data_IF_486537256117
#
_entry.id   IF_486537256117
#
_cell.length_a   1.000
_cell.length_b   1.000
_cell.length_c   1.000
_cell.angle_alpha   90.00
_cell.angle_beta   90.00
_cell.angle_gamma   90.00
#
_symmetry.space_group_name_H-M   'P 1'
#
loop_
_entity.id
_entity.type
_entity.pdbx_description
1 polymer ?
#
# COMPACT_ATOMS: atom_id res chain seq x y z
N UNK A 1 -22.40 2.69 -2.41
CA UNK A 1 -22.64 2.24 -0.81
C UNK A 1 -21.27 2.00 -0.40
N UNK A 2 -20.91 0.24 -1.06
CA UNK A 2 -20.08 -0.65 -0.35
C UNK A 2 -18.45 -0.19 0.11
N UNK A 3 -18.26 0.37 -1.64
CA UNK A 3 -16.85 1.00 -1.29
C UNK A 3 -16.48 2.25 -0.15
N UNK A 4 -17.21 3.04 0.34
CA UNK A 4 -17.30 3.97 1.30
C UNK A 4 -16.88 3.32 2.07
N UNK A 5 -17.68 2.22 3.05
CA UNK A 5 -17.72 1.31 3.75
C UNK A 5 -15.97 0.66 4.30
N UNK A 6 -16.28 -0.54 2.77
CA UNK A 6 -14.48 -0.59 2.42
C UNK A 6 -13.79 -0.08 3.10
N UNK A 7 -12.89 1.45 2.53
CA UNK A 7 -11.98 2.44 2.71
C UNK A 7 -12.58 3.04 4.36
N UNK A 8 -13.17 2.94 5.04
CA UNK A 8 -13.15 3.35 6.44
C UNK A 8 -13.03 2.05 6.72
N UNK A 9 -13.28 0.71 6.79
CA UNK A 9 -12.85 -0.64 7.33
C UNK A 9 -11.19 -0.96 7.31
N UNK A 10 -10.32 -0.23 6.08
CA UNK A 10 -9.39 -0.79 5.61
C UNK A 10 -8.62 0.80 6.60
N UNK A 11 -8.98 1.46 6.81
CA UNK A 11 -8.27 3.07 7.26
C UNK A 11 -8.12 2.80 8.61
N UNK A 12 -8.68 2.04 9.39
CA UNK A 12 -7.78 1.67 10.62
C UNK A 12 -7.03 0.66 11.18
N UNK A 13 -6.10 0.35 9.76
CA UNK A 13 -5.56 -0.47 9.67
C UNK A 13 -3.75 0.01 9.11
N UNK A 14 -4.22 1.52 8.54
CA UNK A 14 -3.19 2.54 8.64
C UNK A 14 -2.21 2.68 9.39
N UNK A 15 -0.78 2.06 9.86
CA UNK A 15 0.01 2.34 10.68
C UNK A 15 1.10 3.81 10.65
N UNK A 16 1.27 4.09 9.20
CA UNK A 16 2.06 5.08 8.76
C UNK A 16 2.07 5.66 7.84
N UNK A 17 1.61 7.00 7.52
CA UNK A 17 1.76 7.84 6.75
C UNK A 17 2.96 8.77 6.44
N UNK A 18 4.00 8.46 5.50
CA UNK A 18 4.90 9.73 5.67
C UNK A 18 5.68 10.51 4.29
N UNK A 19 6.00 11.26 4.16
CA UNK A 19 6.67 11.53 3.22
C UNK A 19 7.77 10.09 2.34
N UNK A 20 7.06 10.28 0.88
CA UNK A 20 8.49 8.78 0.15
C UNK A 20 9.74 9.79 0.28
N UNK A 21 10.66 8.71 0.59
CA UNK A 21 12.32 9.71 0.32
C UNK A 21 12.92 9.73 -0.77
N UNK A 22 11.95 9.67 -1.63
CA UNK A 22 12.41 10.31 -3.10
C UNK A 22 11.19 10.90 -3.31
N UNK A 23 11.58 12.52 -4.21
CA UNK A 23 10.39 13.31 -4.84
C UNK A 23 9.56 13.65 -3.79
N UNK A 24 8.55 13.69 -4.37
CA UNK A 24 7.12 14.03 -3.97
C UNK A 24 6.46 13.18 -4.06
N UNK A 25 6.62 11.95 -3.28
CA UNK A 25 6.05 10.98 -2.81
C UNK A 25 5.26 11.07 -1.56
N UNK A 26 4.20 9.82 -1.32
CA UNK A 26 3.70 9.90 0.20
C UNK A 26 3.64 8.47 0.33
N UNK A 27 4.17 7.88 1.03
CA UNK A 27 4.12 6.55 1.49
C UNK A 27 2.86 5.94 2.41
N UNK A 28 2.04 5.33 2.75
CA UNK A 28 0.88 4.39 3.16
C UNK A 28 1.39 3.23 4.12
N UNK A 29 1.31 2.95 5.12
CA UNK A 29 2.36 1.98 5.55
C UNK A 29 0.64 1.04 6.00
N UNK A 30 0.43 -0.19 5.80
CA UNK A 30 -0.68 -0.82 6.74
C UNK A 30 -0.11 -1.98 6.93
N UNK A 31 -0.56 -2.40 8.31
CA UNK A 31 -0.32 -3.52 8.69
C UNK A 31 -2.00 -4.22 9.58
N UNK A 32 -1.98 -5.53 9.20
CA UNK A 32 -2.90 -6.34 9.32
C UNK A 32 -2.81 -7.55 10.31
N UNK A 33 -3.99 -7.64 11.37
CA UNK A 33 -3.79 -9.01 12.32
C UNK A 33 -3.22 -10.65 11.68
N UNK A 34 -2.89 -10.60 11.00
CA UNK A 34 -2.52 -11.89 10.32
C UNK A 34 -0.83 -11.81 9.73
N UNK A 35 -0.10 -10.91 10.59
CA UNK A 35 0.88 -11.06 10.16
C UNK A 35 1.41 -10.41 8.90
N UNK A 36 0.65 -9.94 8.19
CA UNK A 36 0.89 -9.14 6.77
C UNK A 36 0.46 -7.81 6.29
N UNK A 37 0.81 -7.00 5.31
CA UNK A 37 0.22 -5.22 5.06
C UNK A 37 1.09 -5.22 4.09
N UNK A 38 0.62 -3.82 3.65
CA UNK A 38 0.86 -3.21 2.38
C UNK A 38 2.03 -2.09 2.52
N UNK A 39 2.87 -1.52 1.39
CA UNK A 39 3.08 -0.16 1.37
C UNK A 39 2.95 -0.14 0.45
N UNK A 40 1.97 1.47 0.38
CA UNK A 40 1.26 1.87 -1.27
C UNK A 40 1.99 3.30 -1.21
N UNK A 41 2.52 3.63 -2.39
CA UNK A 41 3.38 4.86 -2.62
C UNK A 41 2.27 6.06 -3.40
N UNK A 42 2.22 7.00 -3.67
CA UNK A 42 1.63 7.66 -4.22
C UNK A 42 2.44 8.94 -4.60
N UNK A 43 2.67 9.55 -5.90
CA UNK A 43 3.65 10.54 -6.12
C UNK A 43 2.36 12.03 -6.93
N UNK A 44 2.41 12.93 -6.18
CA UNK A 44 2.00 14.31 -5.84
C UNK A 44 2.17 14.45 -7.81
N UNK A 45 3.64 14.32 -7.72
CA UNK A 45 4.59 14.85 -8.97
C UNK A 45 5.51 13.77 -9.80
N UNK A 46 5.17 14.23 -10.87
CA UNK A 46 6.29 13.14 -11.62
C UNK A 46 7.15 13.51 -12.06
N UNK A 47 8.50 14.37 -11.57
CA UNK A 47 9.30 14.78 -12.20
C UNK A 47 10.72 14.19 -12.64
N UNK A 48 10.30 13.26 -13.52
CA UNK A 48 11.00 12.18 -14.26
C UNK A 48 11.99 11.45 -12.77
N UNK A 49 11.36 11.48 -11.52
CA UNK A 49 11.44 10.32 -10.55
C UNK A 49 10.35 10.06 -10.16
N UNK A 50 9.89 8.57 -9.55
CA UNK A 50 9.00 8.22 -9.13
C UNK A 50 8.59 6.76 -9.29
N UNK A 51 7.52 6.24 -8.87
CA UNK A 51 7.02 4.68 -7.99
C UNK A 51 6.38 4.55 -9.53
N UNK A 52 5.64 3.55 -9.89
CA UNK A 52 5.53 2.47 -11.03
C UNK A 52 3.97 2.93 -11.42
N UNK A 53 4.29 3.96 -12.84
CA UNK A 53 2.87 4.48 -12.53
C UNK A 53 2.69 6.42 -12.25
N UNK A 54 3.38 6.24 -11.78
CA UNK A 54 3.80 7.79 -11.23
C UNK A 54 3.18 8.85 -12.26
N UNK A 55 3.44 8.59 -13.73
CA UNK A 55 3.40 9.58 -14.75
C UNK A 55 1.96 9.42 -15.05
N UNK A 56 1.19 8.61 -14.71
CA UNK A 56 0.43 8.29 -15.16
C UNK A 56 -1.11 9.02 -13.75
N UNK A 57 -0.67 8.97 -12.64
CA UNK A 57 -1.24 9.71 -11.16
C UNK A 57 -2.12 7.92 -11.00
N UNK A 58 -1.28 7.67 -10.95
CA UNK A 58 -1.49 5.48 -10.22
C UNK A 58 -0.82 5.50 -8.94
N UNK A 59 -0.49 4.42 -8.25
CA UNK A 59 -0.25 3.79 -7.01
C UNK A 59 0.87 2.66 -7.39
N UNK A 60 2.28 2.87 -6.69
CA UNK A 60 2.22 1.47 -6.64
C UNK A 60 2.36 0.82 -5.15
N UNK A 61 2.14 -0.43 -5.42
CA UNK A 61 1.71 -1.29 -3.92
C UNK A 61 3.07 -2.17 -3.27
N UNK A 62 3.75 -2.45 -2.21
CA UNK A 62 4.28 -3.73 -2.56
C UNK A 62 3.93 -4.45 -1.03
N UNK A 63 3.23 -6.02 -1.19
CA UNK A 63 2.65 -6.60 0.18
C UNK A 63 4.06 -7.00 1.24
N UNK A 64 3.87 -6.91 2.14
CA UNK A 64 4.86 -6.93 2.95
C UNK A 64 4.20 -8.19 4.35
N UNK A 65 5.40 -8.64 5.07
CA UNK A 65 5.08 -9.79 5.45
C UNK A 65 6.17 -8.94 6.61
N UNK A 66 5.31 -8.94 7.86
CA UNK A 66 5.86 -8.75 9.28
C UNK A 66 6.24 -9.45 10.08
N UNK A 67 7.46 -9.95 9.98
CA UNK A 67 8.32 -10.78 11.58
C UNK A 67 8.47 -9.75 12.89
N UNK A 68 8.48 -10.70 13.94
CA UNK A 68 8.29 -10.02 15.83
C UNK A 68 9.24 -8.95 15.65
N UNK A 69 10.35 -8.82 14.83
CA UNK A 69 11.84 -8.23 15.62
C UNK A 69 12.53 -7.25 14.14
N UNK A 70 11.93 -7.08 13.10
CA UNK A 70 12.48 -6.73 11.99
C UNK A 70 11.85 -5.51 10.78
N UNK A 71 12.14 -5.35 9.93
CA UNK A 71 12.02 -4.39 8.62
C UNK A 71 11.03 -5.38 8.08
N UNK A 72 9.57 -4.96 7.64
CA UNK A 72 8.97 -6.38 6.79
C UNK A 72 9.93 -6.54 5.97
N UNK A 73 9.70 -8.20 5.49
CA UNK A 73 10.28 -8.63 3.92
C UNK A 73 8.90 -8.26 3.13
N UNK A 74 9.44 -7.74 2.11
CA UNK A 74 8.57 -7.26 0.84
C UNK A 74 8.49 -8.51 0.08
N UNK A 75 7.34 -9.14 -0.13
CA UNK A 75 7.01 -10.48 -0.72
C UNK A 75 6.88 -10.13 -2.20
N UNK A 76 5.82 -9.19 -2.80
CA UNK A 76 5.53 -8.76 -3.76
C UNK A 76 5.44 -7.20 -4.15
N UNK A 77 5.36 -6.49 -5.75
CA UNK A 77 5.69 -5.28 -5.54
C UNK A 77 4.94 -5.19 -7.25
N UNK A 78 3.37 -4.37 -7.02
CA UNK A 78 2.69 -4.23 -8.59
C UNK A 78 2.59 -2.99 -8.86
N UNK A 79 2.71 -2.04 -9.52
CA UNK A 79 2.41 -1.16 -10.25
C UNK A 79 1.18 -0.49 -11.08
N UNK A 80 1.23 0.92 -11.26
CA UNK A 80 -0.02 1.05 -12.46
C UNK A 80 -1.39 1.12 -11.39
N UNK A 81 -1.37 0.91 -10.24
CA UNK A 81 -2.46 0.36 -9.67
C UNK A 81 -3.55 1.75 -9.08
N UNK A 82 -5.41 1.87 -9.66
CA UNK A 82 -6.29 2.84 -9.25
C UNK A 82 -6.09 2.90 -7.86
N UNK A 83 -7.03 3.83 -6.94
CA UNK A 83 -7.47 3.93 -6.00
C UNK A 83 -8.25 2.24 -5.69
N UNK A 84 -9.19 1.95 -6.58
CA UNK A 84 -9.88 1.07 -6.77
C UNK A 84 -9.48 -0.38 -6.28
N UNK A 85 -8.28 -0.22 -7.16
CA UNK A 85 -7.20 -1.52 -7.19
C UNK A 85 -6.52 -1.60 -5.66
N UNK A 86 -5.67 -0.69 -4.90
CA UNK A 86 -5.13 -0.58 -3.96
C UNK A 86 -6.64 -0.95 -2.98
N UNK A 87 -7.93 -0.50 -3.09
CA UNK A 87 -8.59 -1.43 -1.99
C UNK A 87 -8.96 -2.53 -2.14
N UNK A 88 -9.00 -3.25 -3.38
CA UNK A 88 -8.76 -4.55 -3.17
C UNK A 88 -8.08 -5.60 -2.82
N UNK A 89 -7.05 -4.96 -3.43
CA UNK A 89 -5.70 -5.61 -2.79
C UNK A 89 -5.06 -5.60 -1.53
N UNK A 90 -5.56 -4.35 -0.23
CA UNK A 90 -5.71 -4.60 0.95
C UNK A 90 -6.57 -5.52 1.40
N UNK A 91 -7.93 -5.57 0.75
CA UNK A 91 -8.64 -6.96 1.31
C UNK A 91 -8.04 -7.93 0.84
N UNK A 92 -7.88 -8.41 -0.07
CA UNK A 92 -7.13 -9.84 -0.25
C UNK A 92 -6.00 -9.99 0.80
N UNK A 93 -5.31 -9.07 0.80
CA UNK A 93 -3.96 -9.34 1.88
C UNK A 93 -4.17 -9.66 3.33
N UNK A 94 -5.52 -9.08 4.18
CA UNK A 94 -6.35 -9.16 5.01
C UNK A 94 -6.50 -10.04 5.20
N UNK A 95 -7.26 -11.04 4.26
CA UNK A 95 -7.87 -12.17 4.21
C UNK A 95 -7.25 -13.47 4.02
N UNK A 96 -5.89 -13.14 3.85
CA UNK A 96 -4.65 -14.47 3.33
C UNK A 96 -4.64 -14.76 4.95
N UNK A 97 -5.05 -16.27 4.84
CA UNK A 97 -4.31 -17.06 5.94
C UNK A 97 -2.99 -17.78 5.35
N UNK A 98 -2.32 -17.67 6.31
CA UNK A 98 -0.89 -18.53 6.05
C UNK A 98 -1.23 -20.33 6.12
N UNK A 99 -1.00 -21.05 4.86
CA UNK A 99 -1.44 -22.42 4.48
C UNK A 99 -0.51 -23.25 5.23
#
# INVERSE_FOLDING_TARGET
MKMRLRKKCIRKFLVSKIPYPIGKGVQYIYRFPNGKGASVIKFEVCDGFGSYGCDVGLYEMAILQFDNDGYPVVQDVEGYLTPKDIIIRLEKIKGMVEG
#
